data_IF_246280752003
#
_entry.id   IF_246280752003
#
_cell.length_a   1.000
_cell.length_b   1.000
_cell.length_c   1.000
_cell.angle_alpha   90.00
_cell.angle_beta   90.00
_cell.angle_gamma   90.00
#
_symmetry.space_group_name_H-M   'P 1'
#
loop_
_entity.id
_entity.type
_entity.pdbx_description
1 polymer ?
#
# COMPACT_ATOMS: atom_id res chain seq x y z
N UNK A 1 -6.45 0.16 -41.72
CA UNK A 1 -7.56 -1.23 -40.99
C UNK A 1 -7.06 -2.57 -41.33
N UNK A 2 -7.25 -2.66 -40.65
CA UNK A 2 -7.47 -4.74 -40.88
C UNK A 2 -9.23 -4.61 -41.58
N UNK A 3 -8.46 -5.48 -42.77
CA UNK A 3 -10.11 -6.15 -43.63
C UNK A 3 -10.56 -7.00 -42.83
N UNK A 4 -11.82 -7.47 -43.17
CA UNK A 4 -12.66 -7.92 -42.60
C UNK A 4 -12.21 -9.67 -42.67
N UNK A 5 -11.60 -10.03 -43.89
CA UNK A 5 -10.99 -11.39 -44.39
C UNK A 5 -9.72 -11.47 -42.94
N UNK A 6 -8.81 -10.11 -42.67
CA UNK A 6 -8.11 -10.67 -41.83
C UNK A 6 -8.74 -11.04 -40.36
N UNK A 7 -9.78 -10.19 -40.09
CA UNK A 7 -10.69 -10.08 -38.79
C UNK A 7 -11.31 -11.85 -38.56
N UNK A 8 -11.36 -12.38 -39.89
CA UNK A 8 -12.03 -14.26 -39.99
C UNK A 8 -10.81 -14.50 -39.48
N UNK A 9 -9.45 -14.19 -40.10
CA UNK A 9 -8.11 -15.28 -39.67
C UNK A 9 -7.66 -15.28 -38.68
N UNK A 10 -7.96 -13.93 -37.58
CA UNK A 10 -7.23 -13.55 -36.61
C UNK A 10 -8.42 -12.16 -36.02
N UNK A 11 -9.29 -13.20 -35.06
CA UNK A 11 -9.97 -12.41 -34.28
C UNK A 11 -9.09 -11.34 -33.28
N UNK A 12 -9.80 -10.00 -32.89
CA UNK A 12 -9.27 -9.48 -31.92
C UNK A 12 -9.25 -9.75 -30.84
N UNK A 13 -7.89 -9.31 -30.10
CA UNK A 13 -7.92 -10.12 -28.89
C UNK A 13 -7.71 -8.66 -27.86
N UNK A 14 -8.20 -8.86 -26.34
CA UNK A 14 -8.73 -8.24 -25.67
C UNK A 14 -7.06 -7.95 -24.98
N UNK A 15 -6.35 -6.91 -24.23
CA UNK A 15 -5.10 -6.66 -23.83
C UNK A 15 -5.47 -7.05 -22.59
N UNK A 16 -5.01 -7.82 -21.93
CA UNK A 16 -4.82 -8.71 -20.59
C UNK A 16 -4.39 -7.64 -19.66
N UNK A 17 -4.77 -6.87 -18.76
CA UNK A 17 -4.72 -5.96 -17.83
C UNK A 17 -3.99 -6.74 -16.48
N UNK A 18 -3.29 -6.45 -15.90
CA UNK A 18 -2.52 -6.56 -14.64
C UNK A 18 -2.75 -5.81 -13.32
N UNK A 19 -3.13 -6.86 -12.25
CA UNK A 19 -3.69 -5.22 -11.06
C UNK A 19 -1.94 -4.69 -10.71
N UNK A 20 -2.25 -3.63 -10.37
CA UNK A 20 -1.54 -2.99 -9.82
C UNK A 20 -0.58 -3.68 -8.35
N UNK A 21 -2.18 -4.08 -7.48
CA UNK A 21 -1.91 -4.40 -5.83
C UNK A 21 -1.39 -6.27 -6.26
N UNK A 22 -0.88 -7.23 -7.00
CA UNK A 22 -1.20 -8.34 -7.26
C UNK A 22 -0.69 -8.84 -6.01
N UNK A 23 -0.16 -8.61 -4.71
CA UNK A 23 0.35 -9.36 -3.85
C UNK A 23 -1.16 -9.59 -2.77
N UNK A 24 -2.06 -9.06 -2.98
CA UNK A 24 -3.62 -9.17 -1.91
C UNK A 24 -4.06 -10.04 -2.49
N UNK A 25 -3.70 -11.03 -3.91
CA UNK A 25 -4.64 -11.89 -4.19
C UNK A 25 -6.37 -11.67 -4.27
N UNK A 26 -6.43 -10.10 -5.31
CA UNK A 26 -8.15 -9.41 -5.11
C UNK A 26 -8.64 -9.32 -3.92
N UNK A 27 -7.62 -9.73 -2.66
CA UNK A 27 -8.58 -8.99 -1.52
C UNK A 27 -8.23 -7.22 -1.18
N UNK A 28 -9.23 -6.64 -0.85
CA UNK A 28 -9.03 -5.55 -0.67
C UNK A 28 -8.05 -5.07 0.22
N UNK A 29 -7.71 -5.31 1.35
CA UNK A 29 -7.01 -5.78 2.69
C UNK A 29 -6.37 -7.09 2.98
N UNK A 30 -5.08 -7.09 3.33
CA UNK A 30 -4.91 -8.17 3.78
C UNK A 30 -3.75 -8.18 5.09
N UNK A 31 -3.76 -9.04 6.31
CA UNK A 31 -2.88 -9.12 7.34
C UNK A 31 -1.43 -8.87 7.26
N UNK A 32 -0.30 -8.72 7.55
CA UNK A 32 0.64 -9.12 8.13
C UNK A 32 1.30 -8.41 8.80
N UNK A 33 2.76 -9.28 9.01
CA UNK A 33 3.86 -9.09 10.16
C UNK A 33 4.72 -8.14 9.73
N UNK A 34 5.34 -7.07 10.00
CA UNK A 34 6.66 -6.31 10.22
C UNK A 34 8.01 -7.14 10.43
N UNK A 35 8.23 -7.32 9.03
CA UNK A 35 9.72 -7.70 9.23
C UNK A 35 10.77 -6.60 9.60
N UNK A 36 10.90 -5.48 8.93
CA UNK A 36 11.47 -4.71 9.41
C UNK A 36 11.03 -3.19 9.18
N UNK A 37 10.99 -2.27 9.87
CA UNK A 37 10.59 -1.31 10.22
C UNK A 37 11.81 -0.28 9.57
N UNK A 38 11.73 0.77 8.56
CA UNK A 38 13.05 1.75 7.89
C UNK A 38 12.11 3.13 7.19
N UNK A 39 13.37 3.64 7.40
CA UNK A 39 13.19 5.08 6.35
C UNK A 39 14.07 4.72 4.77
N UNK A 40 13.20 5.42 4.14
CA UNK A 40 13.45 5.22 2.43
C UNK A 40 13.88 6.81 1.84
N UNK A 41 14.79 7.52 1.11
CA UNK A 41 14.29 8.43 0.20
C UNK A 41 13.96 8.31 -0.71
N UNK A 42 13.05 9.19 -1.61
CA UNK A 42 12.43 9.16 -2.66
C UNK A 42 13.26 9.51 -3.75
N UNK A 43 12.43 8.77 -5.29
CA UNK A 43 13.08 9.58 -5.98
C UNK A 43 13.01 11.09 -6.16
N UNK A 44 14.21 11.07 -7.03
CA UNK A 44 13.71 13.22 -8.02
C UNK A 44 13.04 13.21 -8.41
N UNK A 45 12.39 14.37 -7.92
CA UNK A 45 12.43 15.86 -7.26
C UNK A 45 12.57 15.65 -6.15
N UNK A 46 12.01 14.90 -5.64
CA UNK A 46 11.59 15.23 -3.69
C UNK A 46 12.85 14.69 -3.12
N UNK A 47 13.01 15.31 -1.91
CA UNK A 47 13.67 14.98 -0.75
C UNK A 47 12.81 14.72 0.42
N UNK A 48 13.14 14.21 1.03
CA UNK A 48 12.27 13.30 2.51
C UNK A 48 12.66 12.06 3.03
N UNK A 49 12.63 11.94 4.17
CA UNK A 49 12.55 10.35 4.77
C UNK A 49 11.69 10.26 5.23
N UNK A 50 11.34 9.22 4.21
CA UNK A 50 9.55 8.67 3.98
C UNK A 50 9.88 6.92 5.10
N UNK A 51 8.76 6.83 6.10
CA UNK A 51 8.72 5.87 6.78
C UNK A 51 7.96 4.74 5.99
N UNK A 52 8.57 3.08 5.77
CA UNK A 52 8.03 2.19 5.03
C UNK A 52 8.85 1.06 5.66
N UNK A 53 7.79 0.12 6.00
CA UNK A 53 7.41 -1.20 6.47
C UNK A 53 7.69 -2.26 5.21
N UNK A 54 8.54 -3.44 5.69
CA UNK A 54 8.69 -4.71 4.68
C UNK A 54 7.59 -5.67 5.80
N UNK A 55 6.52 -5.73 5.12
CA UNK A 55 5.79 -7.06 5.68
C UNK A 55 5.53 -8.11 5.22
N UNK A 56 5.29 -9.20 5.88
CA UNK A 56 5.02 -10.44 5.34
C UNK A 56 3.66 -10.75 5.53
N UNK A 57 3.15 -10.72 4.44
CA UNK A 57 1.46 -11.18 4.22
C UNK A 57 1.16 -12.34 4.31
N UNK A 58 -0.15 -12.75 5.08
CA UNK A 58 -0.96 -14.16 5.81
C UNK A 58 -0.77 -14.90 4.60
N UNK A 59 0.07 -14.44 3.05
CA UNK A 59 -0.11 -15.37 1.76
C UNK A 59 1.66 -15.80 1.50
N UNK A 60 2.55 -15.46 2.57
CA UNK A 60 3.30 -15.76 2.25
C UNK A 60 4.44 -14.51 1.61
N UNK A 61 3.91 -13.77 0.57
CA UNK A 61 3.98 -12.75 0.00
C UNK A 61 4.54 -12.02 1.23
N UNK A 62 5.96 -11.43 0.30
CA UNK A 62 7.06 -9.99 1.37
C UNK A 62 6.49 -8.93 0.41
N UNK A 63 5.96 -7.77 0.86
CA UNK A 63 5.78 -6.30 0.31
C UNK A 63 6.35 -5.15 0.95
N UNK A 64 6.88 -4.24 0.28
CA UNK A 64 7.07 -2.97 0.84
C UNK A 64 5.82 -2.18 1.40
N UNK A 65 5.36 -1.37 2.44
CA UNK A 65 4.10 -0.87 2.36
C UNK A 65 4.44 0.70 3.07
N UNK A 66 4.06 0.96 2.77
CA UNK A 66 4.24 2.93 3.21
C UNK A 66 3.54 2.85 4.65
N UNK A 67 3.87 3.51 5.27
CA UNK A 67 3.81 3.94 6.93
C UNK A 67 2.30 5.53 6.51
N UNK A 68 1.44 5.83 6.83
CA UNK A 68 1.49 7.07 6.08
C UNK A 68 1.18 8.02 7.68
N UNK A 69 0.80 9.13 7.64
CA UNK A 69 0.73 10.21 8.54
C UNK A 69 2.01 10.65 8.95
N UNK A 70 1.53 11.19 10.31
CA UNK A 70 3.01 12.09 10.84
C UNK A 70 3.10 10.65 11.93
N UNK A 71 4.22 10.76 12.37
CA UNK A 71 4.45 9.94 13.60
C UNK A 71 4.17 8.31 13.11
N UNK A 72 4.68 6.97 14.40
CA UNK A 72 4.42 5.82 14.29
C UNK A 72 4.83 5.04 15.59
N UNK A 73 4.18 4.11 15.90
CA UNK A 73 4.52 2.81 16.56
C UNK A 73 5.39 2.20 16.09
N UNK A 74 5.22 1.81 14.98
CA UNK A 74 5.57 0.22 14.50
C UNK A 74 6.82 -0.14 14.70
N UNK A 75 7.11 -1.55 15.19
CA UNK A 75 8.50 -2.49 15.23
C UNK A 75 8.32 -3.48 14.68
N UNK A 76 9.61 -4.21 14.91
CA UNK A 76 9.63 -5.80 14.39
C UNK A 76 8.65 -6.22 15.31
N UNK A 77 8.38 -7.47 14.12
CA UNK A 77 7.26 -8.21 14.77
C UNK A 77 5.50 -7.78 14.69
N UNK A 78 5.37 -6.65 14.71
CA UNK A 78 4.19 -5.85 15.15
C UNK A 78 3.13 -6.13 13.79
N UNK A 79 2.05 -6.33 14.58
CA UNK A 79 0.55 -7.17 13.50
C UNK A 79 0.33 -5.68 12.67
N UNK A 80 -0.13 -5.83 11.35
CA UNK A 80 -0.20 -4.81 10.17
C UNK A 80 -1.15 -5.12 9.41
N UNK A 81 -2.26 -4.24 9.27
CA UNK A 81 -3.09 -4.37 8.11
C UNK A 81 -2.78 -3.40 6.81
N UNK A 82 -2.29 -4.06 5.58
CA UNK A 82 -2.21 -3.55 4.88
C UNK A 82 -3.36 -3.50 3.28
N UNK A 83 -3.30 -2.10 3.20
CA UNK A 83 -3.99 -2.16 1.29
C UNK A 83 -3.34 -1.83 0.30
N UNK A 84 -4.14 -1.72 -0.65
CA UNK A 84 -3.18 -0.88 -1.97
C UNK A 84 -3.02 0.10 -2.52
N UNK A 85 -2.26 0.37 -2.66
CA UNK A 85 -1.67 1.54 -3.22
C UNK A 85 -0.31 2.37 -3.34
N UNK A 86 -0.22 2.61 -4.51
CA UNK A 86 1.08 3.10 -4.62
C UNK A 86 1.63 4.31 -4.12
N UNK A 87 2.81 4.62 -3.66
CA UNK A 87 3.47 5.95 -3.36
C UNK A 87 3.83 5.88 -4.75
N UNK A 88 3.98 7.50 -5.15
CA UNK A 88 4.30 7.63 -6.76
C UNK A 88 6.01 7.84 -6.43
N UNK A 89 6.53 8.60 -5.58
CA UNK A 89 7.76 8.85 -5.22
C UNK A 89 8.79 7.59 -4.48
N UNK A 90 8.14 6.85 -4.15
CA UNK A 90 9.19 5.73 -4.00
C UNK A 90 8.62 4.79 -4.72
N UNK A 91 10.11 4.22 -5.74
CA UNK A 91 9.98 2.89 -6.07
C UNK A 91 9.64 1.48 -5.51
N UNK A 92 9.24 0.71 -5.89
CA UNK A 92 8.95 -0.79 -5.06
C UNK A 92 7.93 -0.33 -3.63
N UNK A 93 7.26 0.37 -3.65
CA UNK A 93 6.28 0.92 -2.49
C UNK A 93 5.05 0.93 -3.19
N UNK A 94 4.01 0.01 -3.56
CA UNK A 94 2.70 -0.59 -3.97
C UNK A 94 1.40 -0.36 -3.17
N UNK A 95 1.90 -0.80 -1.52
CA UNK A 95 1.28 -0.83 -0.48
C UNK A 95 1.17 0.19 0.31
N UNK A 96 -0.02 0.07 1.34
CA UNK A 96 0.07 1.12 2.72
C UNK A 96 -0.77 0.51 3.46
N UNK A 97 -0.32 0.81 5.12
CA UNK A 97 -0.43 0.60 6.54
C UNK A 97 -1.69 1.01 6.49
N UNK A 98 -2.59 0.68 6.95
CA UNK A 98 -3.65 1.28 7.31
C UNK A 98 -3.67 1.58 8.78
N UNK A 99 -3.81 2.78 9.33
CA UNK A 99 -3.31 3.17 10.27
C UNK A 99 -5.12 3.36 11.71
N UNK A 100 -4.20 2.56 12.94
CA UNK A 100 -5.61 2.66 13.74
C UNK A 100 -6.14 1.47 13.91
N UNK A 101 -5.72 0.18 12.83
CA UNK A 101 -5.89 -1.21 13.05
C UNK A 101 -4.78 -2.52 13.43
N UNK A 102 -5.33 -3.46 13.81
CA UNK A 102 -4.38 -3.84 14.74
C UNK A 102 -3.20 -3.49 15.54
N UNK A 103 -1.86 -3.65 15.27
CA UNK A 103 -1.03 -2.97 16.31
C UNK A 103 -0.73 -0.95 15.73
N UNK A 104 -1.46 -0.72 14.60
CA UNK A 104 -0.82 0.55 14.12
C UNK A 104 -1.59 1.29 15.18
N UNK A 105 -0.78 2.20 15.99
CA UNK A 105 -1.86 3.39 16.14
C UNK A 105 -2.39 4.42 15.05
N UNK A 106 -3.26 5.12 15.54
CA UNK A 106 -3.52 6.26 15.09
C UNK A 106 -2.58 7.14 14.73
N UNK A 107 -2.67 8.26 14.24
CA UNK A 107 -2.13 9.67 14.14
C UNK A 107 -2.51 10.76 15.13
N UNK A 108 -1.86 11.06 16.08
CA UNK A 108 -1.84 11.19 17.39
C UNK A 108 -2.49 13.38 16.82
N UNK A 109 -3.03 14.24 17.75
CA UNK A 109 -3.20 15.39 17.76
C UNK A 109 -4.26 15.62 16.26
N UNK A 110 -4.47 14.68 15.18
CA UNK A 110 -5.49 14.69 14.09
C UNK A 110 -6.92 15.04 14.27
N UNK A 111 -6.73 16.29 13.86
CA UNK A 111 -8.33 17.22 14.06
C UNK A 111 -8.97 16.76 12.28
N UNK A 112 -8.58 17.13 11.15
CA UNK A 112 -8.61 16.93 9.96
C UNK A 112 -8.58 15.92 9.48
N UNK A 113 -9.24 15.01 8.60
CA UNK A 113 -9.32 13.89 7.58
C UNK A 113 -8.72 12.22 8.40
N UNK A 114 -9.23 12.78 10.10
CA UNK A 114 -9.18 11.51 11.36
C UNK A 114 -9.47 9.92 10.26
N UNK A 115 -10.64 10.25 9.62
CA UNK A 115 -10.70 8.70 9.31
C UNK A 115 -9.56 7.57 8.70
N UNK A 116 -8.75 8.32 6.89
CA UNK A 116 -8.02 7.93 7.06
C UNK A 116 -6.77 7.85 7.47
N UNK A 117 -6.49 8.22 8.87
CA UNK A 117 -5.07 7.89 9.65
C UNK A 117 -5.54 7.42 11.33
N UNK A 118 -6.59 6.90 11.25
CA UNK A 118 -7.58 6.19 12.60
C UNK A 118 -7.59 6.52 13.63
N UNK A 119 -7.58 7.96 13.75
CA UNK A 119 -8.14 8.87 15.35
C UNK A 119 -9.16 9.02 15.43
N UNK A 120 -9.83 8.93 16.21
CA UNK A 120 -10.62 9.26 16.87
C UNK A 120 -11.45 10.72 17.07
N UNK A 121 -13.01 10.63 17.18
CA UNK A 121 -13.41 12.16 17.23
C UNK A 121 -12.91 12.69 18.71
N UNK A 122 -12.31 13.33 18.68
CA UNK A 122 -11.64 13.94 20.64
C UNK A 122 -13.39 14.84 20.99
N UNK A 123 -13.43 14.54 22.12
CA UNK A 123 -14.55 14.86 23.49
C UNK A 123 -14.38 15.89 23.70
N UNK A 124 -15.29 16.89 22.96
CA UNK A 124 -15.75 18.45 23.40
C UNK A 124 -16.24 18.85 24.57
#
# INVERSE_FOLDING_TARGET
MPTIQQLVRKGRTAPVRKSKSAALDSCPQRKGVCVRVYTTTPKKPNSAMRKVARVRLTNGKEVNAYIGGEGHNLQEHSMVLVRGGRVKDLPGVRYHIVRGAEDTAGVEGRTQRRSKYGTKRPKK
#
